data_IF_303459655842
#
_entry.id   IF_303459655842
#
_cell.length_a   1.000
_cell.length_b   1.000
_cell.length_c   1.000
_cell.angle_alpha   90.00
_cell.angle_beta   90.00
_cell.angle_gamma   90.00
#
_symmetry.space_group_name_H-M   'P 1'
#
loop_
_entity.id
_entity.type
_entity.pdbx_description
1 polymer ?
#
# COMPACT_ATOMS: atom_id res chain seq x y z
N UNK A 1 -3.34 -32.46 47.53
CA UNK A 1 -3.75 -31.42 46.18
C UNK A 1 -4.21 -30.10 46.38
N UNK A 2 -3.72 -29.28 45.84
CA UNK A 2 -4.24 -27.62 45.52
C UNK A 2 -4.91 -27.21 44.82
N UNK A 3 -6.07 -26.80 45.41
CA UNK A 3 -7.46 -26.33 44.64
C UNK A 3 -6.95 -24.90 43.53
N UNK A 4 -6.89 -24.87 42.69
CA UNK A 4 -7.04 -23.37 41.95
C UNK A 4 -7.90 -23.08 41.70
N UNK A 5 -8.32 -21.76 42.52
CA UNK A 5 -9.68 -20.50 42.52
C UNK A 5 -9.15 -19.83 41.15
N UNK A 6 -9.95 -20.05 40.07
CA UNK A 6 -10.00 -18.64 39.05
C UNK A 6 -11.22 -17.94 39.23
N UNK A 7 -10.99 -16.52 39.40
CA UNK A 7 -12.05 -16.22 39.85
C UNK A 7 -12.57 -15.37 38.22
N UNK A 8 -13.53 -15.70 37.56
CA UNK A 8 -14.19 -15.52 35.88
C UNK A 8 -14.67 -13.30 36.25
N UNK A 9 -13.59 -12.71 36.68
CA UNK A 9 -13.85 -11.41 36.23
C UNK A 9 -14.66 -10.93 35.10
N UNK A 10 -15.94 -10.64 34.65
CA UNK A 10 -17.04 -10.10 34.48
C UNK A 10 -16.32 -9.02 33.41
N UNK A 11 -16.59 -9.68 31.95
CA UNK A 11 -16.72 -9.15 30.52
C UNK A 11 -18.15 -7.62 30.90
N UNK A 12 -18.06 -6.53 31.34
CA UNK A 12 -19.15 -5.80 30.54
C UNK A 12 -18.89 -4.20 30.69
N UNK A 13 -18.34 -3.60 29.82
CA UNK A 13 -19.51 -2.11 28.92
C UNK A 13 -19.13 -2.08 27.78
N UNK A 14 -20.52 -2.25 26.92
CA UNK A 14 -21.16 -1.10 26.18
C UNK A 14 -20.97 0.34 26.17
N UNK A 15 -20.75 0.95 25.12
CA UNK A 15 -21.42 2.14 24.85
C UNK A 15 -20.74 3.16 23.91
N UNK A 16 -21.16 2.94 22.40
CA UNK A 16 -22.07 4.36 21.26
C UNK A 16 -20.84 5.16 20.94
N UNK A 17 -20.99 5.43 19.79
CA UNK A 17 -21.30 6.35 18.67
C UNK A 17 -20.82 7.27 18.14
N UNK A 18 -20.42 7.99 17.29
CA UNK A 18 -20.14 9.10 16.63
C UNK A 18 -20.03 9.29 15.41
N UNK A 19 -21.77 8.89 14.48
CA UNK A 19 -22.14 9.52 13.27
C UNK A 19 -22.22 10.92 13.30
N UNK A 20 -21.22 12.07 13.10
CA UNK A 20 -21.23 13.26 13.08
C UNK A 20 -22.09 13.52 11.99
N UNK A 21 -23.18 15.07 11.55
CA UNK A 21 -24.45 15.23 10.63
C UNK A 21 -23.44 16.60 9.73
N UNK A 22 -23.32 15.72 8.07
CA UNK A 22 -23.40 16.72 7.36
C UNK A 22 -24.20 18.36 7.44
N UNK A 23 -23.11 19.57 7.47
CA UNK A 23 -23.47 20.67 7.94
C UNK A 23 -23.56 21.07 6.23
N UNK A 24 -24.86 22.33 6.14
CA UNK A 24 -25.18 22.47 4.69
C UNK A 24 -24.70 23.84 4.43
N UNK A 25 -24.33 23.90 3.09
CA UNK A 25 -23.73 24.69 2.51
C UNK A 25 -24.08 26.03 3.18
N UNK A 26 -23.41 27.06 2.79
CA UNK A 26 -24.19 28.47 3.13
C UNK A 26 -22.98 29.09 2.24
N UNK A 27 -23.76 29.71 0.83
CA UNK A 27 -23.61 30.59 0.14
C UNK A 27 -23.56 31.82 0.71
N UNK A 28 -22.20 32.65 0.70
CA UNK A 28 -21.62 34.12 1.07
C UNK A 28 -21.62 34.53 0.03
N UNK A 29 -22.44 35.58 -0.76
CA UNK A 29 -22.46 36.64 -1.81
C UNK A 29 -21.78 37.79 -1.03
N UNK A 30 -20.85 37.95 -1.94
CA UNK A 30 -20.53 39.41 -2.08
C UNK A 30 -20.10 40.94 -0.70
N UNK A 31 -18.95 41.10 -0.40
CA UNK A 31 -17.95 42.35 -0.41
C UNK A 31 -17.01 42.99 -0.99
N UNK A 32 -17.14 43.18 -2.55
CA UNK A 32 -15.55 43.55 -2.63
C UNK A 32 -15.17 45.09 -2.03
N UNK A 33 -13.97 45.21 -0.91
CA UNK A 33 -13.54 46.95 -1.45
C UNK A 33 -11.74 46.33 -0.73
N UNK A 34 -11.17 46.72 -1.62
CA UNK A 34 -9.57 47.75 -0.98
C UNK A 34 -8.52 46.90 -1.09
N UNK A 35 -7.93 46.86 -2.59
CA UNK A 35 -6.42 46.20 -2.60
C UNK A 35 -5.24 47.14 -2.36
N UNK A 36 -5.13 47.66 -1.32
CA UNK A 36 -4.30 48.45 -0.85
C UNK A 36 -2.77 47.88 -1.54
N UNK A 37 -1.97 48.49 -1.67
CA UNK A 37 -1.01 48.50 -2.87
C UNK A 37 0.00 48.57 -1.39
N UNK A 38 0.67 46.73 -1.70
CA UNK A 38 1.98 46.83 -1.35
C UNK A 38 2.43 45.85 -1.64
N UNK A 39 4.18 46.11 -2.38
CA UNK A 39 5.06 45.30 -2.98
C UNK A 39 5.47 44.46 -1.91
N UNK A 40 5.80 43.08 -1.65
CA UNK A 40 6.69 42.87 -1.08
C UNK A 40 8.02 42.13 -1.64
N UNK A 41 9.07 43.08 -1.58
CA UNK A 41 10.47 43.00 -1.86
C UNK A 41 11.00 41.71 -1.25
N UNK A 42 11.94 40.94 -2.12
CA UNK A 42 12.88 39.71 -1.50
C UNK A 42 12.15 38.67 -0.41
N UNK A 43 12.83 36.97 -1.28
CA UNK A 43 13.21 36.30 -0.66
C UNK A 43 13.55 35.42 -1.87
N UNK A 44 14.48 34.68 -2.11
CA UNK A 44 15.00 33.29 -2.27
C UNK A 44 14.16 32.13 -1.41
N UNK A 45 12.90 31.78 -1.81
CA UNK A 45 12.11 31.14 -0.96
C UNK A 45 13.49 29.52 -0.87
N UNK A 46 14.35 29.63 0.19
CA UNK A 46 15.26 28.27 0.82
C UNK A 46 13.95 26.90 0.82
N UNK A 47 13.45 26.14 -0.29
CA UNK A 47 12.41 24.93 -0.22
C UNK A 47 13.29 23.52 -0.04
N UNK A 48 12.94 23.65 1.18
CA UNK A 48 13.35 22.71 2.07
C UNK A 48 12.59 21.50 2.06
N UNK A 49 13.85 20.97 1.40
CA UNK A 49 13.73 19.53 0.83
C UNK A 49 13.24 18.85 2.00
N UNK A 50 12.44 18.30 2.08
CA UNK A 50 11.06 17.06 2.75
C UNK A 50 11.71 16.19 2.68
N UNK A 51 12.25 15.33 3.54
CA UNK A 51 12.89 14.11 3.40
C UNK A 51 12.01 13.34 2.55
N UNK A 52 12.78 12.65 1.26
CA UNK A 52 11.82 11.58 0.51
C UNK A 52 11.59 10.40 1.21
N UNK A 53 10.41 10.09 2.02
CA UNK A 53 10.10 8.97 2.64
C UNK A 53 9.77 8.06 1.77
N UNK A 54 10.80 7.07 2.03
CA UNK A 54 10.80 5.48 1.73
C UNK A 54 10.50 4.05 2.39
N UNK A 55 9.39 3.77 2.54
CA UNK A 55 9.02 2.48 3.60
C UNK A 55 9.36 1.12 2.40
N UNK A 56 9.31 1.31 1.58
CA UNK A 56 10.02 0.14 0.15
C UNK A 56 10.94 -0.60 0.91
N UNK A 57 10.56 -2.11 0.83
CA UNK A 57 11.32 -3.09 1.51
C UNK A 57 12.01 -4.36 -0.11
N UNK A 58 13.23 -4.20 -0.50
CA UNK A 58 13.09 -5.25 -1.27
C UNK A 58 14.11 -6.56 -0.93
N UNK A 59 13.40 -7.50 -0.91
CA UNK A 59 13.78 -8.90 -0.47
C UNK A 59 14.64 -9.78 -1.68
N UNK A 60 15.69 -10.28 -1.01
CA UNK A 60 16.84 -11.21 -1.96
C UNK A 60 15.46 -12.52 -2.91
N UNK A 61 15.87 -12.24 -3.83
CA UNK A 61 14.71 -13.13 -4.58
C UNK A 61 15.41 -14.83 -4.86
N UNK A 62 14.95 -16.00 -4.09
CA UNK A 62 15.78 -17.25 -4.17
C UNK A 62 15.33 -17.78 -5.56
N UNK A 63 15.60 -17.71 -6.77
CA UNK A 63 15.20 -19.06 -7.61
C UNK A 63 14.96 -20.25 -7.65
N UNK A 64 14.00 -21.32 -7.54
CA UNK A 64 14.08 -22.69 -7.65
C UNK A 64 14.71 -23.59 -8.37
N UNK A 65 15.82 -24.05 -7.99
CA UNK A 65 16.69 -25.07 -8.72
C UNK A 65 16.32 -26.14 -10.01
N UNK A 66 16.25 -26.64 -10.51
CA UNK A 66 16.07 -27.78 -11.52
C UNK A 66 15.85 -29.23 -10.66
N UNK A 67 14.57 -29.58 -10.42
CA UNK A 67 14.68 -31.03 -10.36
C UNK A 67 14.07 -32.20 -11.00
N UNK A 68 14.72 -33.49 -10.77
CA UNK A 68 14.48 -34.37 -11.34
C UNK A 68 13.23 -34.89 -10.51
N UNK A 69 12.19 -34.99 -11.80
CA UNK A 69 11.05 -35.11 -11.04
C UNK A 69 10.53 -36.93 -10.81
N UNK A 70 11.22 -37.43 -11.17
CA UNK A 70 11.50 -39.00 -10.58
C UNK A 70 11.99 -39.07 -9.11
N UNK A 71 12.84 -38.41 -8.92
CA UNK A 71 13.72 -38.13 -7.32
C UNK A 71 13.17 -37.46 -6.67
N UNK A 72 12.18 -36.33 -7.23
CA UNK A 72 11.42 -35.30 -5.80
C UNK A 72 10.16 -35.21 -7.06
N UNK A 73 9.26 -36.18 -6.45
CA UNK A 73 7.72 -36.20 -7.82
C UNK A 73 7.45 -34.70 -6.84
N UNK A 74 7.39 -34.12 -5.61
CA UNK A 74 6.11 -33.85 -5.46
C UNK A 74 6.37 -31.89 -5.30
N UNK A 75 5.77 -31.32 -5.65
CA UNK A 75 5.82 -29.73 -6.17
C UNK A 75 4.80 -28.72 -5.18
N UNK A 76 5.11 -27.92 -4.14
CA UNK A 76 4.68 -27.39 -3.45
C UNK A 76 4.27 -26.09 -4.14
N UNK A 77 2.98 -25.64 -4.30
CA UNK A 77 2.52 -23.89 -5.18
C UNK A 77 1.96 -23.74 -4.42
N UNK A 78 2.38 -21.91 -3.78
CA UNK A 78 1.34 -21.35 -3.80
C UNK A 78 0.09 -20.72 -4.13
N UNK A 79 -1.33 -20.38 -3.57
CA UNK A 79 -2.13 -20.34 -3.76
C UNK A 79 -2.09 -18.22 -4.23
N UNK A 80 -1.82 -17.80 -3.36
CA UNK A 80 -1.55 -16.23 -3.22
C UNK A 80 -1.36 -15.85 -4.53
N UNK A 81 -1.73 -14.59 -5.53
CA UNK A 81 -1.82 -13.66 -5.91
C UNK A 81 -1.43 -12.33 -5.57
N UNK A 82 0.21 -11.88 -5.75
CA UNK A 82 0.21 -10.63 -5.39
C UNK A 82 0.68 -9.83 -6.62
N UNK A 83 0.59 -8.85 -7.11
CA UNK A 83 0.53 -7.82 -7.65
C UNK A 83 1.06 -6.23 -7.22
N UNK A 84 1.58 -6.41 -6.02
CA UNK A 84 2.26 -5.08 -5.74
C UNK A 84 3.46 -4.42 -6.68
N UNK A 85 4.75 -5.63 -7.27
CA UNK A 85 5.82 -5.20 -7.97
C UNK A 85 5.71 -4.54 -9.18
N UNK A 86 4.43 -5.10 -10.32
CA UNK A 86 3.95 -3.87 -11.44
C UNK A 86 3.80 -2.73 -10.79
N UNK A 87 3.04 -2.37 -9.98
CA UNK A 87 2.76 -1.14 -9.86
C UNK A 87 4.13 -0.30 -9.08
N UNK A 88 4.59 -0.82 -8.46
CA UNK A 88 6.04 -0.11 -8.28
C UNK A 88 7.53 0.11 -9.35
N UNK A 89 7.19 -0.90 -9.83
CA UNK A 89 8.51 -1.01 -11.00
C UNK A 89 7.57 0.04 -12.19
N UNK A 90 6.69 0.46 -12.43
CA UNK A 90 6.09 0.58 -13.51
C UNK A 90 6.08 2.63 -13.35
N UNK A 91 5.85 2.68 -11.83
CA UNK A 91 5.93 4.03 -11.00
C UNK A 91 7.79 4.26 -11.21
N UNK A 92 8.66 3.40 -11.07
CA UNK A 92 10.12 3.17 -10.89
C UNK A 92 10.78 4.15 -13.05
N UNK A 93 9.86 3.19 -13.83
CA UNK A 93 10.26 3.62 -14.98
C UNK A 93 9.49 4.86 -15.60
N UNK A 94 8.28 5.24 -15.31
CA UNK A 94 7.29 6.55 -15.60
C UNK A 94 8.38 7.49 -14.88
N UNK A 95 9.65 7.22 -14.22
CA UNK A 95 10.15 8.45 -13.26
C UNK A 95 11.81 8.17 -14.48
N UNK A 96 12.11 7.52 -15.05
CA UNK A 96 13.42 7.48 -15.74
C UNK A 96 14.19 6.58 -15.23
N UNK A 97 13.70 5.72 -13.60
CA UNK A 97 14.75 5.41 -12.58
C UNK A 97 14.53 3.70 -12.63
N UNK A 98 15.93 3.29 -12.91
CA UNK A 98 15.57 1.78 -13.04
C UNK A 98 15.37 1.15 -11.73
N UNK A 99 13.98 0.30 -11.49
CA UNK A 99 14.19 -0.43 -10.25
C UNK A 99 15.19 -0.96 -9.93
N UNK A 100 15.55 -1.63 -8.37
CA UNK A 100 15.97 -2.09 -7.84
C UNK A 100 15.71 -3.82 -8.40
N UNK A 101 16.88 -4.89 -8.38
CA UNK A 101 16.42 -6.31 -8.14
C UNK A 101 15.63 -7.27 -7.94
N UNK A 102 15.57 -6.85 -6.69
CA UNK A 102 14.40 -7.50 -5.59
C UNK A 102 12.80 -6.70 -6.11
N UNK A 103 12.88 -5.38 -6.62
CA UNK A 103 11.72 -4.93 -6.62
C UNK A 103 10.56 -5.43 -8.04
N UNK A 104 11.72 -6.34 -8.81
CA UNK A 104 11.29 -7.09 -10.13
C UNK A 104 11.05 -8.81 -9.54
N UNK A 105 9.78 -8.59 -9.44
CA UNK A 105 9.58 -10.34 -8.67
C UNK A 105 8.28 -10.84 -10.25
N UNK A 106 9.00 -11.99 -10.70
CA UNK A 106 8.39 -12.47 -12.13
C UNK A 106 7.45 -12.60 -11.93
N UNK A 107 6.78 -13.78 -11.28
CA UNK A 107 5.19 -13.70 -10.75
C UNK A 107 4.28 -12.66 -10.81
N UNK A 108 4.57 -11.68 -10.11
CA UNK A 108 3.99 -11.00 -9.71
C UNK A 108 3.77 -10.06 -10.95
N UNK A 109 4.92 -9.98 -11.78
CA UNK A 109 4.73 -8.72 -13.04
C UNK A 109 3.93 -9.63 -14.61
N UNK A 110 3.57 -11.47 -14.08
CA UNK A 110 2.34 -12.09 -15.17
C UNK A 110 2.06 -11.84 -14.48
N UNK A 111 1.64 -11.80 -12.92
CA UNK A 111 0.02 -11.97 -12.47
C UNK A 111 -1.08 -10.99 -12.70
N UNK A 112 -0.04 -9.63 -12.89
CA UNK A 112 -0.68 -8.14 -12.63
C UNK A 112 -1.41 -8.34 -13.83
N UNK A 113 -1.90 -8.97 -15.08
CA UNK A 113 -2.78 -9.09 -16.36
C UNK A 113 -3.91 -9.80 -15.73
N UNK A 114 -4.79 -9.18 -16.32
CA UNK A 114 -6.56 -10.06 -16.16
C UNK A 114 -6.34 -11.07 -17.34
N UNK A 115 -6.69 -12.33 -17.88
CA UNK A 115 -6.13 -13.25 -18.73
C UNK A 115 -7.90 -13.68 -18.98
N UNK A 116 -7.95 -13.87 -19.81
CA UNK A 116 -9.63 -14.26 -19.94
C UNK A 116 -9.37 -15.85 -20.76
N UNK A 117 -8.61 -16.49 -19.64
CA UNK A 117 -8.91 -18.32 -20.33
C UNK A 117 -9.92 -18.33 -19.56
N UNK A 118 -10.40 -20.01 -20.59
CA UNK A 118 -11.32 -20.60 -19.77
C UNK A 118 -11.25 -21.90 -18.83
N UNK A 119 -12.16 -21.72 -18.26
CA UNK A 119 -11.88 -22.37 -16.50
C UNK A 119 -11.94 -23.93 -17.01
N UNK A 120 -10.85 -24.54 -16.09
CA UNK A 120 -10.59 -26.17 -16.15
C UNK A 120 -11.79 -26.91 -16.22
N UNK A 121 -12.24 -27.92 -16.92
CA UNK A 121 -13.21 -28.79 -16.92
C UNK A 121 -13.41 -29.82 -15.71
N UNK A 122 -12.34 -30.19 -15.01
CA UNK A 122 -12.46 -30.50 -13.89
C UNK A 122 -11.64 -32.30 -13.88
#
# INVERSE_FOLDING_TARGET
MRTANLPIATLALLILAGCGPEAPLSEQSGAVSDYESVAPSATPATASAEPEFNTEEYDYIAENEFENPLQNPLSTFAIDVDTASYSNVRRMLRQGKLPPAGAVRIEELVNYFSYDYPQPDG
#
